data_IF_596947765818
#
_entry.id   IF_596947765818
#
_cell.length_a   1.000
_cell.length_b   1.000
_cell.length_c   1.000
_cell.angle_alpha   90.00
_cell.angle_beta   90.00
_cell.angle_gamma   90.00
#
_symmetry.space_group_name_H-M   'P 1'
#
loop_
_entity.id
_entity.type
_entity.pdbx_description
1 polymer ?
#
# COMPACT_ATOMS: atom_id res chain seq x y z
N UNK A 1 9.64 -17.84 -3.48
CA UNK A 1 10.04 -16.49 -2.86
C UNK A 1 8.55 -15.52 -3.04
N UNK A 2 8.06 -14.66 -2.14
CA UNK A 2 7.11 -14.20 -2.32
C UNK A 2 6.90 -12.66 -2.98
N UNK A 3 6.00 -12.64 -4.09
CA UNK A 3 5.71 -11.57 -4.56
C UNK A 3 6.19 -9.74 -4.19
N UNK A 4 5.56 -9.88 -3.33
CA UNK A 4 5.70 -8.28 -2.00
C UNK A 4 7.06 -7.82 -2.39
N UNK A 5 8.12 -8.79 -2.70
CA UNK A 5 9.85 -8.46 -2.33
C UNK A 5 9.90 -7.91 -3.84
N UNK A 6 9.31 -7.99 -5.17
CA UNK A 6 9.37 -7.15 -6.05
C UNK A 6 8.83 -5.74 -6.29
N UNK A 7 7.38 -5.79 -5.77
CA UNK A 7 6.99 -4.35 -5.72
C UNK A 7 7.59 -2.95 -5.09
N UNK A 8 8.45 -3.98 -3.62
CA UNK A 8 9.16 -2.50 -2.60
C UNK A 8 10.67 -2.50 -3.53
N UNK A 9 11.25 -3.38 -3.87
CA UNK A 9 12.34 -3.18 -4.65
C UNK A 9 12.28 -2.21 -6.19
N UNK A 10 11.19 -2.35 -6.76
CA UNK A 10 10.45 -1.66 -7.94
C UNK A 10 10.38 -0.09 -7.38
N UNK A 11 9.51 0.24 -6.46
CA UNK A 11 9.62 1.48 -5.88
C UNK A 11 11.39 2.49 -5.57
N UNK A 12 11.74 1.11 -4.85
CA UNK A 12 13.36 2.16 -4.41
C UNK A 12 14.03 2.47 -5.61
N UNK A 13 13.90 1.39 -6.95
CA UNK A 13 14.91 1.83 -7.94
C UNK A 13 14.30 2.93 -8.75
N UNK A 14 12.53 3.14 -8.60
CA UNK A 14 11.95 4.40 -9.75
C UNK A 14 12.41 5.78 -8.88
N UNK A 15 12.19 5.47 -7.47
CA UNK A 15 12.98 7.00 -6.46
C UNK A 15 14.86 7.42 -6.95
N UNK A 16 15.69 6.34 -6.95
CA UNK A 16 16.69 6.25 -7.43
C UNK A 16 17.11 6.96 -8.97
N UNK A 17 16.15 6.77 -9.78
CA UNK A 17 16.48 6.82 -10.94
C UNK A 17 15.88 8.62 -11.27
N UNK A 18 14.87 8.77 -10.39
CA UNK A 18 14.31 10.34 -10.38
C UNK A 18 15.41 10.81 -10.34
N UNK A 19 16.30 11.02 -9.00
CA UNK A 19 17.29 11.79 -8.36
C UNK A 19 18.70 11.83 -9.41
N UNK A 20 18.93 10.57 -10.14
CA UNK A 20 19.98 10.66 -10.86
C UNK A 20 19.86 11.91 -12.29
N UNK A 21 18.35 11.33 -12.76
CA UNK A 21 17.91 12.46 -13.39
C UNK A 21 18.13 14.16 -13.63
N UNK A 22 17.78 14.34 -11.89
CA UNK A 22 17.90 15.62 -11.76
C UNK A 22 19.42 16.22 -11.35
N UNK A 23 20.36 15.26 -10.78
CA UNK A 23 21.93 15.97 -11.42
C UNK A 23 22.41 15.84 -12.45
N UNK A 24 21.89 14.79 -13.61
CA UNK A 24 22.70 14.88 -14.41
C UNK A 24 21.85 15.91 -15.51
N UNK A 25 21.09 17.16 -15.27
CA UNK A 25 20.70 18.24 -15.32
C UNK A 25 21.57 19.65 -15.39
N UNK A 26 21.88 19.27 -13.95
CA UNK A 26 22.71 20.78 -13.56
C UNK A 26 23.85 20.46 -13.96
N UNK A 27 24.55 19.50 -13.98
CA UNK A 27 26.18 19.94 -14.96
C UNK A 27 26.06 19.61 -16.21
N UNK A 28 25.05 19.98 -16.89
CA UNK A 28 25.18 20.78 -18.15
C UNK A 28 25.16 22.22 -18.86
N UNK A 29 24.53 23.22 -17.44
CA UNK A 29 24.64 24.47 -17.44
C UNK A 29 25.88 25.79 -17.06
N UNK A 30 27.08 25.00 -17.14
CA UNK A 30 28.05 26.36 -17.51
C UNK A 30 29.25 26.04 -18.53
N UNK A 31 29.05 26.31 -19.86
CA UNK A 31 29.81 26.61 -20.65
C UNK A 31 29.23 27.81 -21.93
N UNK A 32 29.88 28.61 -22.78
CA UNK A 32 29.12 29.23 -23.68
C UNK A 32 29.49 28.71 -25.12
N UNK A 33 28.39 29.13 -25.98
CA UNK A 33 28.23 29.62 -27.40
C UNK A 33 29.16 30.50 -28.29
N UNK A 34 29.09 31.29 -29.36
CA UNK A 34 28.41 30.31 -30.31
C UNK A 34 29.72 30.05 -31.58
N UNK A 35 28.89 29.14 -32.44
CA UNK A 35 29.21 29.34 -33.96
C UNK A 35 28.16 28.51 -34.75
N UNK A 36 27.96 28.76 -35.95
CA UNK A 36 27.52 28.40 -37.63
C UNK A 36 28.11 28.59 -38.69
N UNK A 37 28.08 28.40 -39.76
CA UNK A 37 27.34 27.27 -40.57
C UNK A 37 28.27 26.60 -41.43
N UNK A 38 27.26 25.40 -42.29
CA UNK A 38 27.44 24.85 -43.85
C UNK A 38 27.54 23.40 -44.13
N UNK A 39 26.42 23.09 -44.92
CA UNK A 39 27.10 22.09 -45.97
C UNK A 39 26.55 20.30 -45.87
N UNK A 40 26.28 19.83 -46.22
CA UNK A 40 25.21 19.50 -47.67
C UNK A 40 24.65 18.41 -47.93
N UNK A 41 23.49 17.43 -48.81
CA UNK A 41 23.38 16.69 -48.99
C UNK A 41 23.28 15.20 -48.20
N UNK A 42 23.51 13.93 -48.73
CA UNK A 42 22.25 13.65 -49.96
C UNK A 42 21.94 12.38 -49.45
N UNK A 43 19.99 11.88 -50.31
CA UNK A 43 20.19 10.64 -49.97
C UNK A 43 19.43 9.56 -51.35
N UNK A 44 18.79 8.58 -51.51
CA UNK A 44 17.88 7.70 -50.38
C UNK A 44 19.22 6.33 -50.61
N UNK A 45 18.59 4.94 -50.76
CA UNK A 45 17.35 4.51 -51.31
C UNK A 45 16.55 3.90 -50.32
N UNK A 46 15.40 3.18 -50.33
CA UNK A 46 14.80 2.00 -49.78
C UNK A 46 14.60 0.54 -50.95
N UNK A 47 14.75 -1.16 -49.91
CA UNK A 47 13.65 -1.89 -50.42
C UNK A 47 13.40 -2.98 -49.27
N UNK A 48 12.83 -3.85 -49.48
CA UNK A 48 11.89 -4.78 -49.03
C UNK A 48 12.29 -6.28 -48.47
N UNK A 49 11.76 -7.36 -47.73
CA UNK A 49 12.32 -8.27 -46.74
C UNK A 49 11.72 -9.69 -47.56
N UNK A 50 12.64 -10.97 -47.86
CA UNK A 50 11.71 -12.25 -47.65
C UNK A 50 13.01 -13.40 -47.94
N UNK A 51 12.25 -14.79 -47.69
CA UNK A 51 12.14 -15.81 -46.84
C UNK A 51 12.48 -16.72 -46.53
N UNK A 52 11.68 -17.86 -45.93
CA UNK A 52 12.07 -19.29 -45.67
C UNK A 52 12.23 -20.13 -44.93
N UNK A 53 11.82 -21.43 -44.53
CA UNK A 53 12.13 -22.43 -44.04
C UNK A 53 11.10 -23.15 -42.35
N UNK A 54 11.44 -24.04 -42.37
CA UNK A 54 11.07 -24.51 -41.06
C UNK A 54 11.64 -25.98 -40.75
N UNK A 55 12.07 -26.88 -39.53
CA UNK A 55 11.80 -28.40 -39.27
C UNK A 55 12.44 -28.14 -38.16
N UNK A 56 12.51 -29.49 -37.35
CA UNK A 56 11.38 -30.39 -37.19
C UNK A 56 11.17 -31.32 -35.45
N UNK A 57 10.32 -32.01 -35.36
CA UNK A 57 9.74 -32.73 -34.32
C UNK A 57 10.98 -33.41 -33.11
N UNK A 58 10.62 -33.42 -32.08
CA UNK A 58 11.24 -34.23 -31.22
C UNK A 58 10.26 -35.21 -30.02
N UNK A 59 9.70 -35.99 -29.57
CA UNK A 59 9.51 -36.51 -28.74
C UNK A 59 10.03 -37.18 -27.78
N UNK A 60 8.94 -36.83 -25.95
CA UNK A 60 9.53 -37.45 -25.04
C UNK A 60 8.21 -37.35 -24.53
N UNK A 61 7.32 -38.79 -24.51
CA UNK A 61 6.08 -38.86 -23.57
C UNK A 61 6.39 -39.10 -22.01
N UNK A 62 5.85 -39.21 -21.53
CA UNK A 62 5.69 -39.54 -20.05
C UNK A 62 5.23 -38.83 -18.82
N UNK A 63 3.63 -38.82 -18.14
CA UNK A 63 3.18 -39.41 -17.19
C UNK A 63 1.68 -39.23 -17.21
N UNK A 64 1.06 -39.97 -15.96
CA UNK A 64 0.34 -40.51 -15.53
C UNK A 64 -0.96 -40.14 -16.05
N UNK A 65 -2.11 -41.17 -16.93
CA UNK A 65 -3.59 -41.17 -17.69
C UNK A 65 -4.12 -40.88 -15.97
N UNK A 66 -5.26 -40.02 -15.75
CA UNK A 66 -6.49 -39.68 -14.96
C UNK A 66 -7.31 -39.40 -16.05
N UNK A 67 -8.43 -40.03 -16.06
CA UNK A 67 -9.66 -40.00 -17.21
C UNK A 67 -10.55 -38.57 -16.79
N UNK A 68 -10.70 -37.55 -17.18
CA UNK A 68 -12.06 -36.04 -16.78
C UNK A 68 -12.61 -37.01 -17.32
N UNK A 69 -13.92 -36.42 -17.24
CA UNK A 69 -15.32 -36.55 -17.68
C UNK A 69 -15.19 -34.84 -18.34
N UNK A 70 -15.67 -35.25 -19.68
CA UNK A 70 -16.17 -34.35 -20.21
C UNK A 70 -17.78 -34.26 -20.00
N UNK A 71 -18.56 -32.98 -19.55
CA UNK A 71 -19.83 -32.19 -19.44
C UNK A 71 -19.88 -31.10 -20.21
N UNK A 72 -20.43 -31.60 -21.32
CA UNK A 72 -20.49 -30.53 -22.65
C UNK A 72 -21.29 -29.21 -22.08
N UNK A 73 -20.44 -28.00 -22.37
CA UNK A 73 -21.02 -26.67 -22.62
C UNK A 73 -21.47 -26.24 -23.58
N UNK A 74 -22.80 -26.14 -23.47
CA UNK A 74 -23.87 -25.36 -24.09
C UNK A 74 -24.26 -24.06 -23.43
N UNK A 75 -24.16 -23.07 -22.86
CA UNK A 75 -25.21 -21.75 -22.90
C UNK A 75 -24.01 -20.13 -22.64
N UNK A 76 -23.34 -19.89 -23.99
CA UNK A 76 -22.97 -18.50 -23.89
C UNK A 76 -23.75 -17.78 -24.44
N UNK A 77 -24.83 -16.66 -22.96
CA UNK A 77 -25.30 -16.02 -23.71
C UNK A 77 -25.62 -14.78 -22.45
N UNK A 78 -25.92 -13.30 -22.38
CA UNK A 78 -26.51 -12.36 -21.29
C UNK A 78 -26.05 -13.05 -19.76
N UNK A 79 -25.27 -11.67 -19.70
CA UNK A 79 -24.75 -11.21 -18.30
C UNK A 79 -25.77 -10.22 -17.99
N UNK A 80 -26.93 -10.49 -17.36
CA UNK A 80 -27.55 -8.78 -16.81
C UNK A 80 -27.55 -8.86 -15.38
N UNK A 81 -27.18 -8.12 -14.91
CA UNK A 81 -26.18 -7.88 -13.30
C UNK A 81 -27.67 -8.00 -12.63
N UNK A 82 -28.35 -9.38 -12.03
CA UNK A 82 -28.90 -9.87 -11.05
C UNK A 82 -28.00 -9.35 -9.67
N UNK A 83 -29.08 -8.22 -9.57
CA UNK A 83 -28.61 -8.07 -7.93
C UNK A 83 -29.16 -9.02 -6.80
N UNK A 84 -28.14 -9.11 -5.86
CA UNK A 84 -28.51 -10.74 -5.33
C UNK A 84 -29.97 -11.12 -4.97
N UNK A 85 -30.42 -11.94 -5.46
CA UNK A 85 -31.81 -11.99 -5.61
C UNK A 85 -32.27 -13.08 -4.19
N UNK A 86 -32.98 -11.75 -3.30
CA UNK A 86 -33.82 -12.24 -2.24
C UNK A 86 -35.15 -11.92 -3.19
N UNK A 87 -35.88 -12.08 -3.88
CA UNK A 87 -37.03 -11.38 -4.21
C UNK A 87 -38.29 -11.62 -2.57
N UNK A 88 -38.51 -10.97 -2.20
CA UNK A 88 -39.47 -11.23 -1.00
C UNK A 88 -40.54 -12.26 -0.99
N UNK A 89 -40.80 -13.47 -1.29
CA UNK A 89 -42.26 -14.27 -1.51
C UNK A 89 -43.38 -14.09 -0.43
N UNK A 90 -43.58 -12.91 -0.12
CA UNK A 90 -44.82 -12.43 0.42
C UNK A 90 -44.50 -11.72 1.89
N UNK A 91 -45.54 -11.20 2.68
CA UNK A 91 -45.12 -9.72 3.36
C UNK A 91 -44.89 -10.44 4.63
N UNK A 92 -44.54 -11.68 4.57
CA UNK A 92 -44.68 -12.43 6.08
C UNK A 92 -43.14 -12.38 6.42
N UNK A 93 -42.69 -11.42 7.24
CA UNK A 93 -41.83 -12.05 8.41
C UNK A 93 -41.91 -12.09 10.16
N UNK A 94 -41.39 -12.86 10.85
CA UNK A 94 -41.30 -13.11 12.39
C UNK A 94 -40.25 -11.96 12.80
N UNK A 95 -40.71 -11.05 13.58
CA UNK A 95 -40.20 -10.29 14.62
C UNK A 95 -39.73 -11.05 15.74
N UNK A 96 -38.16 -12.16 15.74
CA UNK A 96 -37.59 -12.25 17.15
C UNK A 96 -36.57 -11.42 17.64
N UNK A 97 -36.46 -11.45 19.00
CA UNK A 97 -35.34 -11.42 19.67
C UNK A 97 -34.10 -10.56 19.25
N UNK A 98 -33.78 -11.81 18.27
CA UNK A 98 -32.41 -11.32 17.40
C UNK A 98 -32.38 -10.96 16.01
N UNK A 99 -33.28 -10.69 15.80
CA UNK A 99 -33.96 -9.78 13.99
C UNK A 99 -35.20 -10.39 13.18
N UNK A 100 -35.73 -9.78 12.54
CA UNK A 100 -36.45 -9.93 11.73
C UNK A 100 -35.89 -11.25 10.80
N UNK A 101 -37.22 -12.23 10.71
CA UNK A 101 -36.52 -13.27 9.73
C UNK A 101 -38.06 -13.25 8.89
N UNK A 102 -37.60 -13.14 7.63
CA UNK A 102 -38.76 -13.64 6.63
C UNK A 102 -38.56 -14.57 6.31
N UNK A 103 -39.55 -15.20 5.63
CA UNK A 103 -40.05 -16.71 5.35
C UNK A 103 -39.50 -17.14 3.59
N UNK A 104 -39.14 -18.29 3.66
CA UNK A 104 -38.56 -18.52 1.84
C UNK A 104 -39.20 -20.22 1.92
N UNK A 105 -39.86 -20.38 0.03
CA UNK A 105 -40.66 -21.41 0.25
C UNK A 105 -39.48 -22.72 -0.21
N UNK A 106 -38.09 -22.42 -0.74
CA UNK A 106 -36.84 -23.03 -1.23
C UNK A 106 -36.19 -23.11 -0.12
N UNK A 107 -35.63 -24.58 -0.16
CA UNK A 107 -34.39 -24.59 1.20
C UNK A 107 -32.89 -24.31 0.25
N UNK A 108 -32.91 -23.26 0.28
CA UNK A 108 -31.50 -22.64 -0.24
C UNK A 108 -30.46 -22.66 0.63
N UNK A 109 -29.10 -23.25 0.93
CA UNK A 109 -28.48 -22.86 1.79
C UNK A 109 -27.43 -21.82 1.47
N UNK A 110 -27.22 -20.76 2.20
CA UNK A 110 -26.05 -19.23 1.93
C UNK A 110 -24.61 -20.01 1.88
N UNK A 111 -23.54 -20.06 0.56
CA UNK A 111 -22.67 -20.12 0.61
C UNK A 111 -21.27 -19.12 1.45
N UNK A 112 -20.35 -20.13 2.33
CA UNK A 112 -19.74 -19.18 3.57
C UNK A 112 -18.95 -18.37 2.69
N UNK A 113 -18.71 -18.15 1.92
CA UNK A 113 -18.43 -16.88 1.26
C UNK A 113 -18.74 -16.40 0.06
N UNK A 114 -18.90 -15.18 -0.42
CA UNK A 114 -18.54 -14.56 -1.81
C UNK A 114 -17.68 -15.09 -2.64
N UNK A 115 -18.19 -15.21 -4.22
CA UNK A 115 -17.39 -15.53 -4.75
C UNK A 115 -16.02 -14.65 -5.14
N UNK A 116 -16.60 -13.32 -5.15
CA UNK A 116 -15.77 -12.08 -5.63
C UNK A 116 -15.37 -11.68 -4.01
N UNK A 117 -14.16 -10.74 -3.83
CA UNK A 117 -13.70 -9.91 -2.82
C UNK A 117 -14.23 -8.82 -2.82
N UNK A 118 -14.40 -8.39 -1.34
CA UNK A 118 -14.80 -6.87 -1.27
C UNK A 118 -13.70 -5.85 -2.39
N UNK A 119 -13.88 -4.99 -2.95
CA UNK A 119 -13.15 -4.26 -3.72
C UNK A 119 -12.26 -3.25 -2.68
N UNK A 120 -11.17 -2.71 -3.13
CA UNK A 120 -10.42 -2.14 -2.30
C UNK A 120 -10.72 -0.15 -2.98
N UNK A 121 -10.92 0.87 -2.32
CA UNK A 121 -11.05 1.74 -2.13
C UNK A 121 -9.73 2.69 -2.63
N UNK A 122 -9.76 3.26 -3.86
CA UNK A 122 -8.56 3.82 -4.32
C UNK A 122 -8.84 5.68 -4.91
N UNK A 123 -8.44 6.42 -4.47
CA UNK A 123 -8.08 7.90 -5.01
C UNK A 123 -7.35 8.02 -6.13
N UNK A 124 -6.00 7.73 -5.63
CA UNK A 124 -4.94 8.26 -6.83
C UNK A 124 -4.51 6.77 -7.44
N UNK A 125 -4.01 7.22 -8.53
CA UNK A 125 -3.41 6.10 -9.64
C UNK A 125 -1.81 6.34 -9.21
N UNK A 126 -1.15 5.00 -9.85
CA UNK A 126 0.12 5.13 -9.16
C UNK A 126 1.45 6.00 -9.96
N UNK A 127 0.58 7.32 -10.83
CA UNK A 127 1.46 8.05 -11.31
C UNK A 127 0.98 9.49 -10.33
N UNK A 128 -0.29 8.94 -9.33
CA UNK A 128 -0.37 10.17 -8.10
C UNK A 128 -1.46 11.00 -8.86
N UNK A 129 -2.18 10.76 -10.09
CA UNK A 129 -3.15 11.41 -10.76
C UNK A 129 -4.53 10.68 -9.76
N UNK A 130 -5.90 11.98 -9.85
CA UNK A 130 -7.14 10.89 -9.05
C UNK A 130 -7.75 10.14 -10.40
N UNK A 131 -8.10 9.52 -9.88
CA UNK A 131 -8.92 8.50 -10.69
C UNK A 131 -10.46 8.53 -11.11
N UNK A 132 -11.00 8.62 -12.35
CA UNK A 132 -12.15 9.08 -12.73
C UNK A 132 -13.12 8.84 -11.80
N UNK A 133 -14.40 9.56 -11.61
CA UNK A 133 -15.42 9.37 -10.84
C UNK A 133 -15.01 8.88 -9.07
N UNK A 134 -13.52 8.84 -8.61
CA UNK A 134 -13.38 9.04 -7.19
C UNK A 134 -14.00 10.42 -6.68
N UNK A 135 -14.89 10.28 -5.53
CA UNK A 135 -15.40 10.64 -4.51
C UNK A 135 -14.72 11.17 -3.16
N UNK A 136 -14.03 12.18 -2.90
CA UNK A 136 -12.94 12.75 -2.43
C UNK A 136 -12.95 14.39 -1.64
N UNK A 137 -12.86 14.30 -0.73
CA UNK A 137 -12.04 15.83 -0.45
C UNK A 137 -11.38 16.28 -0.70
N UNK A 138 -10.93 17.68 -1.35
CA UNK A 138 -9.29 18.08 -1.72
C UNK A 138 -8.95 18.69 -0.34
N UNK A 139 -7.46 18.29 -0.19
CA UNK A 139 -6.87 19.01 1.26
C UNK A 139 -6.26 20.43 1.13
N UNK A 140 -6.03 20.98 1.81
CA UNK A 140 -5.37 22.11 1.52
C UNK A 140 -3.95 21.90 1.40
N UNK A 141 -2.98 22.75 0.62
CA UNK A 141 -1.80 22.49 0.05
C UNK A 141 -0.68 22.30 1.34
N UNK A 142 -0.95 23.15 2.57
CA UNK A 142 -0.31 23.64 3.39
C UNK A 142 -0.44 21.87 4.43
N UNK A 143 -1.88 21.31 4.85
CA UNK A 143 -2.18 20.25 5.01
C UNK A 143 -1.14 18.94 4.11
N UNK A 144 -1.36 18.89 2.95
CA UNK A 144 -0.75 18.26 2.16
C UNK A 144 0.82 17.91 2.57
N UNK A 145 1.46 19.30 2.51
CA UNK A 145 3.04 19.54 2.75
C UNK A 145 3.39 19.05 3.86
N UNK A 146 2.47 19.21 5.24
CA UNK A 146 2.58 18.75 6.52
C UNK A 146 2.23 17.17 6.36
N UNK A 147 1.81 16.89 5.51
CA UNK A 147 1.60 14.85 5.65
C UNK A 147 2.79 14.89 5.43
N UNK A 148 3.43 15.28 3.86
CA UNK A 148 5.00 14.51 3.65
C UNK A 148 5.37 14.81 4.37
N UNK A 149 5.73 15.85 4.71
CA UNK A 149 6.92 16.13 5.83
C UNK A 149 7.05 15.11 6.86
N UNK A 150 5.73 14.28 7.85
CA UNK A 150 5.72 13.67 8.35
C UNK A 150 6.29 12.37 8.26
N UNK A 151 6.17 11.85 6.98
CA UNK A 151 5.76 10.58 6.43
C UNK A 151 7.05 10.66 6.02
N UNK A 152 8.23 12.07 5.73
CA UNK A 152 9.64 11.76 5.49
C UNK A 152 10.20 11.66 6.70
N UNK A 153 9.93 12.25 7.57
CA UNK A 153 10.48 12.52 9.07
C UNK A 153 10.60 11.18 9.86
N UNK A 154 9.36 10.17 9.92
CA UNK A 154 9.32 9.02 10.25
C UNK A 154 10.17 7.97 9.34
N UNK A 155 10.07 7.84 7.85
CA UNK A 155 11.18 7.10 7.16
C UNK A 155 12.69 7.54 7.54
N UNK A 156 13.01 8.62 7.90
CA UNK A 156 14.47 9.03 8.25
C UNK A 156 14.81 8.40 10.33
N UNK A 157 13.51 8.45 10.75
CA UNK A 157 13.69 8.42 12.26
C UNK A 157 13.75 6.89 12.73
N UNK A 158 12.96 5.91 11.49
CA UNK A 158 12.79 4.46 11.76
C UNK A 158 14.27 3.80 10.76
N UNK A 159 15.07 4.61 9.94
CA UNK A 159 16.10 4.03 9.54
C UNK A 159 17.60 4.31 10.58
N UNK A 160 17.62 5.72 11.41
CA UNK A 160 18.13 6.01 12.51
C UNK A 160 18.41 5.54 13.49
N UNK A 161 16.87 4.71 13.84
CA UNK A 161 16.73 3.71 14.77
C UNK A 161 16.94 2.59 14.66
N UNK A 162 16.77 2.28 13.85
CA UNK A 162 17.38 0.95 12.88
C UNK A 162 18.51 0.28 12.95
N UNK A 163 19.27 1.49 12.44
CA UNK A 163 21.03 1.39 12.24
C UNK A 163 21.51 1.23 14.02
N UNK A 164 20.83 2.59 15.32
CA UNK A 164 21.17 1.92 16.23
C UNK A 164 21.03 0.86 17.26
N UNK A 165 20.20 -0.31 16.74
CA UNK A 165 19.78 -1.10 16.79
C UNK A 165 20.61 -2.47 16.45
N UNK A 166 20.96 -2.26 15.17
CA UNK A 166 22.24 -2.63 14.66
C UNK A 166 23.44 -3.08 14.94
N UNK A 167 24.03 -1.70 15.66
CA UNK A 167 25.04 -1.11 16.48
C UNK A 167 24.84 -1.50 17.65
N UNK A 168 23.62 -2.27 18.28
CA UNK A 168 23.52 -2.67 19.95
C UNK A 168 23.30 -1.30 20.69
N UNK A 169 22.66 -0.28 20.64
CA UNK A 169 22.89 1.04 21.08
C UNK A 169 21.38 0.82 21.85
N UNK A 170 20.45 0.63 21.09
CA UNK A 170 19.24 0.10 21.94
C UNK A 170 18.94 -1.55 21.33
N UNK A 171 18.56 -2.15 22.43
CA UNK A 171 17.92 -3.37 22.54
C UNK A 171 16.56 -4.11 21.30
N UNK A 172 16.04 -3.21 21.38
CA UNK A 172 15.15 -3.60 20.13
C UNK A 172 14.42 -2.36 19.43
N UNK A 173 13.56 -2.33 17.75
CA UNK A 173 13.47 -1.85 16.91
C UNK A 173 12.42 -2.52 15.89
N UNK A 174 11.17 -1.71 15.73
CA UNK A 174 10.75 -2.49 14.54
C UNK A 174 10.46 -0.99 13.71
N UNK A 175 10.39 -1.29 12.01
CA UNK A 175 10.18 -0.29 11.21
C UNK A 175 8.58 -0.51 10.58
N UNK A 176 8.11 1.32 10.47
CA UNK A 176 6.78 1.51 9.59
C UNK A 176 7.42 1.71 8.23
N UNK A 177 7.71 0.79 7.60
CA UNK A 177 8.49 1.08 6.31
C UNK A 177 7.18 0.72 4.92
N UNK A 178 6.51 1.26 4.59
CA UNK A 178 5.54 1.04 3.52
C UNK A 178 3.97 1.78 4.48
N UNK A 179 4.17 1.89 5.68
CA UNK A 179 2.99 2.02 6.83
C UNK A 179 2.97 3.61 6.83
N UNK A 180 4.40 4.46 6.80
CA UNK A 180 4.55 5.93 7.00
C UNK A 180 2.39 6.40 6.33
N UNK A 181 1.95 6.05 5.59
CA UNK A 181 1.36 6.52 4.87
C UNK A 181 -0.05 6.46 5.74
N UNK A 182 -0.70 5.47 6.06
CA UNK A 182 -1.66 5.12 6.84
C UNK A 182 -1.95 5.57 8.25
N UNK A 183 -0.44 5.95 8.83
CA UNK A 183 -0.17 6.38 10.26
C UNK A 183 -0.68 8.09 10.25
N UNK A 184 0.25 8.70 8.96
CA UNK A 184 -0.04 9.82 9.21
C UNK A 184 -1.35 10.25 8.58
N UNK A 185 -2.24 9.59 7.48
CA UNK A 185 -3.37 10.58 7.56
C UNK A 185 -4.80 9.96 8.32
N UNK A 186 -4.35 8.46 8.82
CA UNK A 186 -5.51 8.74 9.81
C UNK A 186 -5.28 9.33 10.88
N UNK A 187 -4.40 9.74 12.16
CA UNK A 187 -3.80 10.51 12.77
C UNK A 187 -4.14 12.08 12.44
N UNK A 188 -4.41 12.61 10.76
CA UNK A 188 -4.64 13.56 10.46
C UNK A 188 -5.99 13.94 9.85
N UNK A 189 -7.03 12.72 9.66
CA UNK A 189 -8.33 12.48 9.93
C UNK A 189 -9.33 12.81 11.65
N UNK A 190 -8.46 12.39 12.33
CA UNK A 190 -8.82 12.10 13.49
C UNK A 190 -8.72 13.68 14.60
N UNK A 191 -8.90 14.23 15.55
CA UNK A 191 -8.87 15.58 16.39
C UNK A 191 -8.05 15.03 17.21
N UNK A 192 -7.17 15.90 18.24
CA UNK A 192 -6.36 15.71 19.48
C UNK A 192 -6.84 14.77 20.54
N UNK A 193 -8.44 15.12 20.39
CA UNK A 193 -9.38 14.55 21.75
C UNK A 193 -9.77 13.28 21.63
N UNK A 194 -9.68 12.41 20.48
CA UNK A 194 -10.12 11.16 19.68
C UNK A 194 -8.88 9.99 20.95
N UNK A 195 -9.64 9.57 21.17
CA UNK A 195 -8.42 8.05 21.68
C UNK A 195 -7.82 7.18 20.93
N UNK A 196 -6.44 7.18 21.01
CA UNK A 196 -5.76 6.28 20.01
C UNK A 196 -5.32 4.88 20.78
N UNK A 197 -5.61 3.70 20.64
CA UNK A 197 -5.46 2.38 20.88
C UNK A 197 -4.31 2.18 19.98
N UNK A 198 -2.91 2.03 20.13
CA UNK A 198 -1.83 1.37 18.65
C UNK A 198 -2.01 -0.38 18.96
N UNK A 199 -0.88 -0.75 18.53
CA UNK A 199 -0.92 -2.00 18.08
C UNK A 199 1.39 -1.87 18.50
N UNK A 200 1.60 -1.66 17.43
CA UNK A 200 3.67 -1.56 17.86
C UNK A 200 3.72 -0.72 16.59
N UNK A 201 2.97 -0.41 15.41
CA UNK A 201 3.26 -0.06 13.96
C UNK A 201 3.28 1.38 13.60
N UNK A 202 2.51 1.96 14.74
CA UNK A 202 1.90 3.41 14.41
C UNK A 202 2.62 4.47 15.07
N UNK A 203 3.93 4.44 15.43
CA UNK A 203 4.32 5.64 16.07
C UNK A 203 4.52 7.04 15.14
N UNK A 204 4.49 6.98 13.99
CA UNK A 204 3.40 8.10 13.11
C UNK A 204 2.38 8.56 13.83
N UNK A 205 1.06 8.19 14.05
CA UNK A 205 0.14 9.11 15.01
C UNK A 205 0.84 9.98 16.22
N UNK A 206 1.81 9.43 16.71
CA UNK A 206 2.15 10.54 17.60
C UNK A 206 2.94 11.50 17.66
N UNK A 207 3.78 11.10 16.12
CA UNK A 207 4.44 12.09 15.71
C UNK A 207 4.00 13.29 14.83
N UNK A 208 2.32 12.42 14.25
CA UNK A 208 1.10 13.46 13.58
C UNK A 208 0.60 14.40 15.08
N UNK A 209 0.72 13.97 16.00
CA UNK A 209 0.25 14.64 16.97
C UNK A 209 1.50 15.55 17.96
N UNK A 210 2.70 15.78 17.74
CA UNK A 210 3.51 16.69 18.47
C UNK A 210 4.26 15.64 19.47
N UNK A 211 4.41 14.69 19.58
CA UNK A 211 5.15 13.95 20.29
C UNK A 211 6.39 14.11 19.42
N UNK A 212 7.61 14.53 19.86
CA UNK A 212 9.05 14.45 19.86
C UNK A 212 9.87 13.78 19.81
N UNK A 213 10.96 14.07 18.43
CA UNK A 213 11.85 12.85 17.96
C UNK A 213 12.79 12.77 19.56
N UNK A 214 13.37 13.93 20.44
CA UNK A 214 13.07 13.38 21.51
C UNK A 214 12.46 12.75 22.29
N UNK A 215 11.05 12.66 22.57
CA UNK A 215 10.43 11.70 23.57
C UNK A 215 10.61 10.18 23.20
N UNK A 216 10.59 10.00 21.49
CA UNK A 216 10.95 8.65 20.75
C UNK A 216 12.39 8.23 21.37
N UNK A 217 13.23 8.67 21.49
CA UNK A 217 14.41 8.50 21.74
C UNK A 217 15.03 7.70 23.16
N UNK A 218 14.03 9.02 24.40
CA UNK A 218 13.62 9.10 25.58
C UNK A 218 13.35 7.29 25.77
N UNK A 219 12.55 7.06 25.34
CA UNK A 219 11.49 5.44 25.27
C UNK A 219 12.39 4.39 25.09
N UNK A 220 13.27 4.90 23.08
CA UNK A 220 13.65 3.51 22.92
C UNK A 220 15.21 3.37 23.54
N UNK A 221 15.82 4.67 24.29
CA UNK A 221 16.87 4.47 25.44
C UNK A 221 16.44 3.94 26.35
N UNK A 222 15.51 3.66 27.37
CA UNK A 222 14.83 3.58 28.43
C UNK A 222 16.07 4.65 29.52
N UNK A 223 15.55 5.86 29.04
CA UNK A 223 16.72 6.79 30.13
C UNK A 223 15.58 7.61 31.12
N UNK A 224 16.45 8.51 31.63
CA UNK A 224 15.65 9.08 32.91
C UNK A 224 14.20 10.06 32.56
N UNK A 225 14.45 10.29 30.94
CA UNK A 225 13.63 11.05 30.40
C UNK A 225 12.19 10.42 30.12
N UNK A 226 12.09 9.18 30.08
CA UNK A 226 11.26 8.18 29.79
C UNK A 226 9.87 8.44 30.60
N UNK A 227 8.58 9.12 29.85
CA UNK A 227 7.64 9.06 30.79
C UNK A 227 7.10 7.17 30.85
N UNK A 228 7.64 6.38 30.93
CA UNK A 228 7.92 4.76 30.86
C UNK A 228 8.74 4.55 31.78
N UNK A 229 9.58 4.91 32.12
CA UNK A 229 10.33 4.62 33.03
C UNK A 229 11.30 3.94 32.62
N UNK A 230 12.02 3.43 31.78
CA UNK A 230 12.50 2.25 31.05
C UNK A 230 11.73 0.99 31.56
N UNK A 231 10.66 0.93 31.90
CA UNK A 231 9.98 -0.52 32.09
C UNK A 231 9.84 -1.05 31.09
N UNK A 232 9.27 -0.95 30.31
CA UNK A 232 9.05 -1.37 28.61
C UNK A 232 9.90 -2.04 27.79
N UNK A 233 10.04 -2.58 26.38
CA UNK A 233 10.35 -2.94 25.58
C UNK A 233 10.65 -1.52 24.70
N UNK A 234 11.74 -1.24 23.78
CA UNK A 234 11.67 0.15 23.12
C UNK A 234 10.54 -0.41 22.19
N UNK A 235 9.60 1.12 21.30
CA UNK A 235 9.01 1.10 20.39
C UNK A 235 7.11 1.00 21.26
N UNK A 236 7.25 0.34 22.62
CA UNK A 236 6.20 0.49 23.56
C UNK A 236 6.05 2.34 23.69
N UNK A 237 5.75 3.06 23.01
CA UNK A 237 5.50 4.24 22.80
C UNK A 237 3.91 4.74 23.85
N UNK A 238 3.66 5.68 24.36
CA UNK A 238 2.55 5.83 24.98
C UNK A 238 2.54 7.53 25.67
N UNK A 239 1.27 7.92 25.82
CA UNK A 239 1.47 9.59 26.26
C UNK A 239 0.04 10.14 26.46
N UNK A 240 -0.33 10.43 27.84
CA UNK A 240 -1.36 10.84 28.04
C UNK A 240 -1.51 12.10 27.39
N UNK A 241 -0.77 13.21 27.25
CA UNK A 241 -1.34 14.37 26.83
C UNK A 241 -1.77 14.13 24.94
N UNK A 242 -1.66 13.28 24.64
CA UNK A 242 -1.62 13.27 23.40
C UNK A 242 -2.48 12.28 22.68
N UNK A 243 -3.85 11.63 24.25
CA UNK A 243 -4.60 10.54 24.08
C UNK A 243 -4.30 9.35 23.34
N UNK A 244 -3.34 9.06 23.71
CA UNK A 244 -2.29 8.16 22.83
C UNK A 244 -1.96 6.28 24.10
N UNK A 245 -2.76 5.17 23.98
CA UNK A 245 -2.43 5.02 24.88
C UNK A 245 -1.36 3.67 25.00
N UNK A 246 -0.74 3.53 25.80
CA UNK A 246 0.64 3.01 26.31
C UNK A 246 0.50 1.71 25.20
N UNK A 247 1.10 1.06 24.10
CA UNK A 247 1.28 -0.15 23.35
C UNK A 247 1.65 -1.05 24.60
N UNK A 248 1.74 -2.31 24.36
CA UNK A 248 1.60 -3.47 25.04
C UNK A 248 1.89 -4.96 23.83
N UNK A 249 2.94 -5.55 24.30
CA UNK A 249 3.11 -6.65 23.48
C UNK A 249 1.98 -7.87 22.99
N UNK A 250 1.07 -7.62 23.76
CA UNK A 250 0.41 -9.06 23.71
C UNK A 250 -0.92 -8.81 22.57
N UNK A 251 -0.85 -9.44 21.44
CA UNK A 251 -1.58 -9.18 20.53
C UNK A 251 -3.09 -9.80 20.90
N UNK A 252 -4.37 -8.92 20.28
CA UNK A 252 -5.76 -9.50 20.37
C UNK A 252 -5.71 -10.61 18.89
#
# INVERSE_FOLDING_TARGET
MAPWRAAAMASSQLARRAARRLLSSQHRRHCAAPACPWLLGSAPPVLAPSPVAAAAAGDRRGFCSVRRFTGESNAAAAVEEAENGLVAGGDQAIDFPGGKVSFVAEMNFLPESQRDRINCYRVLDDDGRTISGSRFQEVSKELALKMYNEMATLQVMDTIFFEAQRQGRISFYLTSHGEEAINIASAAALTIDDIVLPQYREPGVLLWRGFTLQEFANQCFGNKLDYGKGRQMPIHYGSNRLNYFTVSSPIA
#
